data_IF_453768649055
#
_entry.id   IF_453768649055
#
_cell.length_a   1.000
_cell.length_b   1.000
_cell.length_c   1.000
_cell.angle_alpha   90.00
_cell.angle_beta   90.00
_cell.angle_gamma   90.00
#
_symmetry.space_group_name_H-M   'P 1'
#
loop_
_entity.id
_entity.type
_entity.pdbx_description
1 polymer ?
#
# COMPACT_ATOMS: atom_id res chain seq x y z
N UNK A 1 -0.53 27.61 23.51
CA UNK A 1 -0.26 27.23 21.93
C UNK A 1 -0.37 25.69 22.08
N UNK A 2 -1.15 24.54 21.18
CA UNK A 2 -1.12 23.47 20.78
C UNK A 2 0.12 23.07 20.83
N UNK A 3 0.54 21.78 22.07
CA UNK A 3 1.96 21.66 22.24
C UNK A 3 1.47 19.65 21.94
N UNK A 4 2.71 18.57 21.09
CA UNK A 4 2.43 17.80 20.75
C UNK A 4 2.10 16.76 21.69
N UNK A 5 2.31 16.95 23.62
CA UNK A 5 1.85 16.68 24.10
C UNK A 5 0.14 16.38 24.39
N UNK A 6 -0.70 17.83 23.81
CA UNK A 6 -1.93 17.61 23.34
C UNK A 6 -2.78 16.36 22.54
N UNK A 7 -1.63 16.37 21.87
CA UNK A 7 -2.32 14.98 21.18
C UNK A 7 -1.51 13.78 21.58
N UNK A 8 -0.63 13.89 22.49
CA UNK A 8 0.09 12.14 22.75
C UNK A 8 0.52 12.41 24.42
N UNK A 9 -0.15 12.69 25.23
CA UNK A 9 0.25 12.64 26.28
C UNK A 9 0.92 11.54 27.12
N UNK A 10 0.58 10.64 26.96
CA UNK A 10 1.29 9.31 27.48
C UNK A 10 2.59 9.46 26.92
N UNK A 11 3.50 9.92 27.20
CA UNK A 11 5.12 9.48 27.08
C UNK A 11 5.29 7.82 26.59
N UNK A 12 4.96 7.06 27.38
CA UNK A 12 5.11 5.56 27.25
C UNK A 12 4.43 5.16 25.88
N UNK A 13 3.30 5.63 25.58
CA UNK A 13 2.70 5.13 24.01
C UNK A 13 3.86 5.95 23.03
N UNK A 14 4.37 7.13 23.34
CA UNK A 14 4.99 7.59 22.38
C UNK A 14 6.46 6.93 21.97
N UNK A 15 6.96 6.92 23.18
CA UNK A 15 8.27 6.00 23.23
C UNK A 15 8.11 4.29 22.31
N UNK A 16 6.55 3.80 22.53
CA UNK A 16 6.34 2.65 22.06
C UNK A 16 6.25 2.93 20.57
N UNK A 17 5.49 4.25 19.68
CA UNK A 17 5.48 4.04 18.43
C UNK A 17 6.08 3.82 17.50
N UNK A 18 6.01 3.26 16.28
CA UNK A 18 7.15 2.81 15.11
C UNK A 18 7.15 4.92 14.71
N UNK A 19 8.32 5.03 14.47
CA UNK A 19 8.59 6.46 13.53
C UNK A 19 7.63 6.67 12.94
N UNK A 20 7.29 5.83 11.90
CA UNK A 20 6.15 6.44 10.99
C UNK A 20 5.03 6.86 11.50
N UNK A 21 3.99 6.22 12.71
CA UNK A 21 3.37 6.23 13.66
C UNK A 21 3.28 7.34 13.87
N UNK A 22 4.45 8.04 14.64
CA UNK A 22 4.90 9.15 15.48
C UNK A 22 4.65 10.65 14.51
N UNK A 23 5.57 10.02 13.60
CA UNK A 23 5.63 11.10 12.03
C UNK A 23 4.16 11.53 11.75
N UNK A 24 3.18 10.81 11.70
CA UNK A 24 1.63 10.99 11.85
C UNK A 24 0.98 11.87 12.93
N UNK A 25 1.43 11.69 13.98
CA UNK A 25 0.95 12.55 14.65
C UNK A 25 1.84 13.79 14.95
N UNK A 26 3.18 14.09 14.63
CA UNK A 26 3.84 15.16 14.52
C UNK A 26 2.97 16.08 13.45
N UNK A 27 3.20 15.47 11.65
CA UNK A 27 2.19 16.19 10.52
C UNK A 27 1.16 16.74 10.86
N UNK A 28 -0.03 16.26 12.04
CA UNK A 28 -1.21 16.62 12.45
C UNK A 28 -0.61 17.78 13.33
N UNK A 29 -0.10 17.66 14.40
CA UNK A 29 0.76 18.84 15.05
C UNK A 29 0.88 19.98 14.02
N UNK A 30 2.07 19.59 12.96
CA UNK A 30 2.16 20.97 12.03
C UNK A 30 1.24 21.71 11.30
N UNK A 31 0.42 20.68 10.78
CA UNK A 31 -0.78 21.18 10.14
C UNK A 31 -1.85 21.85 10.98
N UNK A 32 -2.10 21.68 12.45
CA UNK A 32 -3.12 22.30 13.68
C UNK A 32 -2.92 23.40 13.65
N UNK A 33 -1.83 24.11 13.51
CA UNK A 33 -1.48 25.35 13.41
C UNK A 33 -2.10 26.59 12.85
N UNK A 34 -2.73 26.39 11.91
CA UNK A 34 -3.88 27.40 10.94
C UNK A 34 -2.96 28.22 10.07
N UNK A 35 -3.57 28.49 9.20
CA UNK A 35 -3.53 29.27 7.62
C UNK A 35 -2.30 29.85 7.80
N UNK A 36 -1.69 30.80 8.52
CA UNK A 36 -0.81 32.00 8.67
C UNK A 36 0.48 31.29 8.17
N UNK A 37 0.28 31.66 6.48
CA UNK A 37 1.42 31.16 5.55
C UNK A 37 2.72 31.35 5.70
N UNK A 38 2.87 31.09 6.86
CA UNK A 38 4.43 30.80 7.19
C UNK A 38 5.16 30.51 8.57
N UNK A 39 4.32 29.38 8.82
CA UNK A 39 5.30 28.63 10.26
C UNK A 39 6.15 27.59 9.90
N UNK A 40 7.42 28.26 9.71
CA UNK A 40 9.01 27.63 10.02
C UNK A 40 8.85 26.89 10.87
N UNK A 41 8.91 25.52 10.74
CA UNK A 41 9.46 24.28 12.13
C UNK A 41 10.86 23.92 12.20
N UNK A 42 11.04 23.61 13.13
CA UNK A 42 12.49 23.09 13.58
C UNK A 42 12.91 22.03 14.20
N UNK A 43 13.20 20.71 14.62
CA UNK A 43 13.47 19.73 15.52
C UNK A 43 13.96 20.61 16.59
N UNK A 44 14.96 20.95 16.69
CA UNK A 44 15.37 21.80 17.69
C UNK A 44 13.77 22.48 18.80
N UNK A 45 12.99 23.08 17.89
CA UNK A 45 11.82 23.68 18.80
C UNK A 45 10.83 22.29 18.84
N UNK A 46 10.68 21.25 18.81
CA UNK A 46 9.78 20.05 19.22
C UNK A 46 10.37 19.45 20.32
N UNK A 47 12.31 19.49 20.49
CA UNK A 47 12.67 18.58 21.50
C UNK A 47 12.97 19.91 22.42
N UNK A 48 12.76 20.63 22.57
CA UNK A 48 12.95 21.95 23.34
C UNK A 48 12.60 21.96 25.00
N UNK A 49 12.97 21.97 25.34
CA UNK A 49 12.37 21.72 27.35
C UNK A 49 11.08 22.29 27.26
N UNK A 50 11.18 23.59 26.70
CA UNK A 50 9.43 24.23 26.69
C UNK A 50 8.70 23.51 25.66
N UNK A 51 8.66 22.89 24.88
CA UNK A 51 7.65 21.83 24.15
C UNK A 51 7.70 20.32 24.97
N UNK A 52 8.86 19.83 25.65
CA UNK A 52 8.51 18.82 26.94
C UNK A 52 8.24 18.76 27.42
N UNK A 53 8.18 20.36 28.72
CA UNK A 53 8.02 20.66 30.09
C UNK A 53 6.93 19.51 30.51
N UNK A 54 5.86 19.23 29.38
CA UNK A 54 4.38 18.38 30.16
C UNK A 54 5.14 16.83 30.69
N UNK A 55 6.34 16.54 29.96
CA UNK A 55 6.69 15.04 30.00
C UNK A 55 7.50 14.91 30.93
N UNK A 56 7.84 13.41 31.75
CA UNK A 56 8.86 13.29 32.43
C UNK A 56 10.39 13.81 32.04
N UNK A 57 10.80 13.98 33.28
CA UNK A 57 12.14 14.26 32.89
C UNK A 57 13.56 13.46 32.53
N UNK A 58 13.02 12.64 32.97
CA UNK A 58 13.39 11.00 33.24
C UNK A 58 13.84 10.54 31.54
N UNK A 59 12.84 11.02 30.78
CA UNK A 59 12.40 10.47 29.60
C UNK A 59 12.56 11.57 28.08
N UNK A 60 12.70 12.80 28.85
CA UNK A 60 13.27 13.29 27.65
C UNK A 60 14.28 13.38 27.14
N UNK A 61 15.16 12.69 27.01
CA UNK A 61 16.08 12.39 26.04
C UNK A 61 15.68 11.11 25.20
N UNK A 62 15.13 9.97 25.20
CA UNK A 62 14.82 9.56 24.93
C UNK A 62 13.24 9.59 24.22
N UNK A 63 12.21 10.54 24.48
CA UNK A 63 11.58 11.50 23.76
C UNK A 63 12.26 12.39 22.34
N UNK A 64 13.14 12.74 22.86
CA UNK A 64 13.96 13.77 21.70
C UNK A 64 14.58 12.86 20.49
N UNK A 65 15.48 11.48 20.95
CA UNK A 65 15.61 10.63 19.74
C UNK A 65 14.10 9.91 19.30
N UNK A 66 13.40 9.77 19.36
CA UNK A 66 11.85 9.37 18.84
C UNK A 66 11.23 10.37 17.94
N UNK A 67 11.43 11.71 18.80
CA UNK A 67 10.65 12.83 17.84
C UNK A 67 12.18 12.71 16.23
N UNK A 68 13.25 12.56 16.85
CA UNK A 68 14.13 13.04 15.73
C UNK A 68 14.21 11.83 14.77
N UNK A 69 13.76 10.97 14.97
CA UNK A 69 13.49 9.58 13.93
C UNK A 69 11.71 9.78 12.98
N UNK A 70 11.10 10.34 13.75
CA UNK A 70 9.69 10.95 13.01
C UNK A 70 10.03 11.91 12.22
N UNK A 71 10.75 12.86 12.49
CA UNK A 71 11.32 13.90 11.79
C UNK A 71 11.77 13.42 10.40
N UNK A 72 12.94 12.59 10.62
CA UNK A 72 13.61 12.23 9.34
C UNK A 72 12.83 11.09 8.57
N UNK A 73 11.86 10.45 9.17
CA UNK A 73 10.70 9.91 8.62
C UNK A 73 10.12 10.63 7.62
N UNK A 74 9.53 11.92 8.13
CA UNK A 74 8.55 12.95 7.14
C UNK A 74 9.47 13.73 6.20
N UNK A 75 10.73 13.70 6.29
CA UNK A 75 11.80 14.79 5.56
C UNK A 75 12.02 13.75 4.16
N UNK A 76 12.16 12.35 4.32
CA UNK A 76 12.62 11.14 3.33
C UNK A 76 11.14 10.65 2.99
N UNK A 77 9.52 10.94 3.76
CA UNK A 77 8.68 10.39 2.83
C UNK A 77 8.41 12.26 1.86
N UNK A 78 9.23 13.56 1.85
CA UNK A 78 9.06 14.40 1.32
C UNK A 78 7.99 15.08 2.03
N UNK A 79 7.23 15.24 2.99
CA UNK A 79 6.30 15.82 3.85
C UNK A 79 6.49 17.09 4.33
N UNK A 80 7.66 17.12 4.87
CA UNK A 80 8.32 18.68 5.28
C UNK A 80 9.62 18.45 4.31
N UNK A 81 10.36 19.80 4.05
CA UNK A 81 11.84 19.72 3.87
C UNK A 81 12.64 21.12 4.41
N UNK A 82 13.78 21.19 4.13
CA UNK A 82 14.38 22.42 4.89
C UNK A 82 14.15 23.74 3.51
N UNK A 83 13.87 24.83 4.81
CA UNK A 83 13.08 26.27 4.16
C UNK A 83 14.64 26.32 3.42
N UNK A 84 14.70 26.75 2.10
CA UNK A 84 15.65 27.67 1.20
C UNK A 84 16.20 28.44 1.90
N UNK A 85 15.31 29.47 1.92
CA UNK A 85 15.50 30.72 2.73
C UNK A 85 16.29 30.99 4.52
N UNK A 86 16.90 29.81 4.87
CA UNK A 86 17.40 29.79 6.03
C UNK A 86 19.13 28.80 5.52
N UNK A 87 19.59 29.10 6.61
CA UNK A 87 20.69 28.69 7.14
C UNK A 87 20.71 27.30 8.10
N UNK A 88 19.74 26.30 7.42
CA UNK A 88 19.50 25.13 8.29
C UNK A 88 18.65 25.31 9.16
N UNK A 89 18.49 24.04 9.61
CA UNK A 89 17.46 23.86 10.80
C UNK A 89 15.69 24.08 10.87
N UNK A 90 15.46 24.94 9.55
CA UNK A 90 14.03 25.27 9.66
C UNK A 90 13.60 24.36 8.32
N UNK A 91 12.28 24.10 8.45
CA UNK A 91 11.64 23.53 7.90
C UNK A 91 10.31 23.68 7.53
N UNK A 92 9.85 23.84 6.40
CA UNK A 92 8.32 24.05 5.93
C UNK A 92 7.54 22.65 5.18
N UNK A 93 6.27 22.60 5.53
CA UNK A 93 5.23 21.84 5.22
C UNK A 93 5.38 21.11 3.56
N UNK A 94 5.90 20.84 2.89
CA UNK A 94 5.20 20.55 1.72
C UNK A 94 4.21 20.72 0.75
N UNK A 95 4.01 21.10 -0.22
CA UNK A 95 2.56 20.91 -0.85
C UNK A 95 1.55 19.43 -1.10
N UNK A 96 2.46 18.41 -0.19
CA UNK A 96 2.12 16.75 -0.01
C UNK A 96 2.24 16.68 1.14
N UNK A 97 2.54 17.07 2.36
CA UNK A 97 2.38 17.40 3.69
C UNK A 97 1.03 17.96 3.86
N UNK A 98 1.17 18.83 3.25
CA UNK A 98 -0.58 20.09 3.21
C UNK A 98 -1.75 19.13 2.97
N UNK A 99 -1.66 18.11 2.44
CA UNK A 99 -2.90 17.16 2.01
C UNK A 99 -3.25 16.38 2.56
N UNK A 100 -2.17 15.43 3.80
CA UNK A 100 -2.16 15.38 4.79
C UNK A 100 -2.33 15.81 6.02
N UNK A 101 -4.06 16.01 6.50
CA UNK A 101 -4.07 16.77 7.26
C UNK A 101 -3.98 16.54 8.64
N UNK A 102 -4.05 15.14 8.83
CA UNK A 102 -3.97 13.81 10.23
C UNK A 102 -3.25 13.15 10.27
N UNK A 103 -3.08 12.22 11.07
CA UNK A 103 -2.47 10.56 11.08
C UNK A 103 -3.29 9.83 10.55
N UNK A 104 -4.41 9.86 10.48
CA UNK A 104 -5.61 8.73 9.50
C UNK A 104 -4.65 8.89 8.35
N UNK A 105 -4.90 10.06 7.61
CA UNK A 105 -4.30 10.60 5.90
C UNK A 105 -2.73 9.92 5.97
N UNK A 106 -2.04 10.83 6.68
CA UNK A 106 -0.41 9.53 6.92
C UNK A 106 -0.77 8.49 6.80
N UNK A 107 -1.23 8.02 7.88
CA UNK A 107 -1.18 6.14 7.89
C UNK A 107 -2.08 5.68 6.28
N UNK A 108 -3.01 6.73 5.94
CA UNK A 108 -3.42 6.05 4.65
C UNK A 108 -2.64 6.11 3.20
N UNK A 109 -1.83 7.34 3.32
CA UNK A 109 -0.40 7.21 2.10
C UNK A 109 0.51 6.51 2.82
N UNK A 110 0.83 5.99 3.59
CA UNK A 110 1.59 4.84 3.97
C UNK A 110 1.50 3.15 3.14
N UNK A 111 -0.16 3.57 3.74
CA UNK A 111 -0.32 2.50 3.16
C UNK A 111 -0.48 2.56 1.47
N UNK A 112 -0.92 3.58 1.02
CA UNK A 112 -0.46 4.06 -0.36
C UNK A 112 0.47 3.54 -1.32
N UNK A 113 1.72 3.27 -0.48
CA UNK A 113 2.90 3.87 -1.36
C UNK A 113 3.15 2.12 -1.07
N UNK A 114 2.84 1.25 -0.14
CA UNK A 114 2.60 -0.04 0.21
C UNK A 114 2.03 -0.81 -1.71
N UNK A 115 1.70 -0.30 -2.02
CA UNK A 115 0.76 -0.74 -3.63
C UNK A 115 0.93 0.26 -4.57
N UNK A 116 1.83 0.25 -5.23
CA UNK A 116 2.03 1.43 -6.41
C UNK A 116 1.06 1.16 -7.56
N UNK A 117 0.60 2.19 -7.15
CA UNK A 117 -0.80 2.17 -8.55
C UNK A 117 -0.45 2.33 -9.95
N UNK A 118 0.47 2.60 -10.12
CA UNK A 118 1.50 2.60 -11.58
C UNK A 118 1.72 1.16 -12.37
N UNK A 119 1.82 -0.11 -11.38
CA UNK A 119 1.94 -0.99 -11.70
C UNK A 119 0.86 -2.09 -12.10
N UNK A 120 -0.47 -1.36 -11.44
CA UNK A 120 -1.41 -2.07 -11.17
C UNK A 120 -2.18 -2.11 -12.48
N UNK A 121 -3.08 -3.18 -13.12
CA UNK A 121 -3.69 -3.42 -14.38
C UNK A 121 -5.44 -2.34 -13.91
N UNK A 122 -5.54 -1.68 -15.16
CA UNK A 122 -6.55 -0.84 -14.53
C UNK A 122 -7.85 -1.47 -13.49
N UNK A 123 -8.25 -2.40 -14.24
CA UNK A 123 -9.32 -3.45 -13.42
C UNK A 123 -9.40 -3.43 -11.84
N UNK A 124 -7.66 -3.59 -11.56
CA UNK A 124 -7.46 -3.73 -10.11
C UNK A 124 -7.41 -2.42 -9.44
N UNK A 125 -6.59 -1.08 -10.49
CA UNK A 125 -6.75 -0.13 -10.06
C UNK A 125 -8.60 0.39 -9.13
N UNK A 126 -9.67 0.11 -10.25
CA UNK A 126 -11.32 0.39 -10.26
C UNK A 126 -12.08 -0.25 -8.97
N UNK A 127 -11.24 -1.37 -9.18
CA UNK A 127 -11.88 -2.48 -8.35
C UNK A 127 -11.20 -3.21 -7.35
N UNK A 128 -10.24 -3.19 -6.69
CA UNK A 128 -9.44 -3.65 -5.66
C UNK A 128 -8.57 -2.42 -4.78
N UNK A 129 -8.13 -1.39 -5.67
CA UNK A 129 -7.41 -0.43 -5.31
C UNK A 129 -7.89 0.67 -3.91
N UNK A 130 -9.45 1.24 -4.08
CA UNK A 130 -10.07 1.59 -2.91
C UNK A 130 -10.48 0.70 -1.35
N UNK A 131 -10.67 -1.18 -1.66
CA UNK A 131 -10.37 -1.85 -0.64
C UNK A 131 -9.24 -1.58 0.28
N UNK A 132 -7.96 -1.81 -0.33
CA UNK A 132 -6.31 -2.33 -0.12
C UNK A 132 -6.46 -0.78 0.91
N UNK A 133 -6.98 0.88 0.06
CA UNK A 133 -6.69 2.12 1.25
C UNK A 133 -7.64 1.95 2.00
N UNK A 134 -8.96 1.21 2.36
CA UNK A 134 -9.43 0.93 3.43
C UNK A 134 -8.93 -0.24 4.24
N UNK A 135 -7.76 -0.53 4.30
CA UNK A 135 -7.28 -1.72 4.91
C UNK A 135 -8.22 -3.34 4.92
N UNK A 136 -9.27 -3.28 3.77
CA UNK A 136 -9.83 -4.12 3.65
C UNK A 136 -9.09 -5.34 3.04
N UNK A 137 -7.83 -5.94 3.31
CA UNK A 137 -6.80 -6.43 2.53
C UNK A 137 -7.03 -7.69 2.64
N UNK A 138 -7.85 -8.69 2.86
CA UNK A 138 -8.61 -10.04 2.72
C UNK A 138 -9.30 -10.10 1.37
N UNK A 139 -10.27 -9.14 1.55
CA UNK A 139 -11.77 -8.71 0.29
C UNK A 139 -10.84 -8.27 -0.91
N UNK A 140 -9.62 -7.30 -0.95
CA UNK A 140 -9.19 -7.11 -1.91
C UNK A 140 -8.09 -7.68 -2.30
N UNK A 141 -7.33 -8.79 -1.74
CA UNK A 141 -6.29 -9.81 -2.46
C UNK A 141 -7.49 -10.90 -2.68
N UNK A 142 -8.65 -11.49 -2.40
CA UNK A 142 -9.54 -12.07 -2.95
C UNK A 142 -10.11 -11.50 -4.62
N UNK A 143 -10.34 -10.53 -4.43
CA UNK A 143 -11.50 -9.60 -5.64
C UNK A 143 -9.90 -9.70 -6.83
N UNK A 144 -9.00 -9.46 -5.95
CA UNK A 144 -7.78 -9.43 -7.23
C UNK A 144 -8.07 -11.04 -8.21
N UNK A 145 -7.90 -11.85 -7.51
CA UNK A 145 -7.63 -13.27 -8.09
C UNK A 145 -9.46 -13.38 -8.38
N UNK A 146 -10.03 -13.33 -8.13
CA UNK A 146 -11.67 -13.46 -8.67
C UNK A 146 -11.63 -12.81 -10.22
N UNK A 147 -10.90 -11.42 -10.34
CA UNK A 147 -10.97 -10.83 -11.26
C UNK A 147 -9.92 -11.33 -12.46
N UNK A 148 -9.07 -11.80 -11.86
CA UNK A 148 -8.30 -12.92 -12.67
C UNK A 148 -9.34 -13.82 -13.74
N UNK A 149 -10.02 -14.64 -12.66
CA UNK A 149 -10.72 -16.08 -12.82
C UNK A 149 -12.05 -15.14 -13.92
N UNK A 150 -12.21 -14.56 -13.99
CA UNK A 150 -13.67 -13.62 -14.52
C UNK A 150 -13.11 -13.18 -15.80
N UNK A 151 -12.03 -12.58 -16.38
CA UNK A 151 -11.26 -12.40 -17.35
C UNK A 151 -10.57 -13.52 -18.52
N UNK A 152 -10.26 -14.41 -17.17
CA UNK A 152 -10.42 -16.15 -18.30
C UNK A 152 -11.07 -16.32 -18.93
N UNK A 153 -12.61 -16.58 -18.09
CA UNK A 153 -13.43 -17.25 -18.04
C UNK A 153 -14.09 -16.34 -19.31
N UNK A 154 -14.28 -15.00 -19.44
CA UNK A 154 -14.52 -14.44 -20.76
C UNK A 154 -13.88 -14.59 -22.08
N UNK A 155 -12.51 -14.43 -21.91
CA UNK A 155 -11.44 -14.93 -22.84
C UNK A 155 -11.72 -16.18 -23.68
N UNK A 156 -11.83 -17.29 -22.92
CA UNK A 156 -12.20 -18.66 -23.03
C UNK A 156 -14.14 -18.92 -23.99
N UNK A 157 -14.99 -17.97 -23.37
CA UNK A 157 -16.33 -18.33 -23.42
C UNK A 157 -17.10 -19.22 -23.13
N UNK A 158 -16.26 -19.15 -21.66
CA UNK A 158 -16.87 -20.63 -20.68
C UNK A 158 -17.99 -20.43 -20.20
N UNK A 159 -18.99 -21.11 -20.48
CA UNK A 159 -20.46 -20.77 -19.66
C UNK A 159 -20.57 -21.78 -18.65
N UNK A 160 -19.70 -22.61 -18.33
CA UNK A 160 -19.49 -23.94 -17.24
C UNK A 160 -19.72 -23.27 -15.73
N UNK A 161 -20.13 -24.06 -15.31
CA UNK A 161 -20.03 -23.11 -13.43
C UNK A 161 -18.72 -23.76 -12.96
N UNK A 162 -17.71 -24.17 -14.11
CA UNK A 162 -16.50 -24.72 -13.10
C UNK A 162 -15.78 -23.74 -11.69
N UNK A 163 -15.38 -24.83 -10.98
CA UNK A 163 -14.17 -24.48 -10.23
C UNK A 163 -13.09 -23.18 -10.73
N UNK A 164 -12.67 -21.94 -10.18
CA UNK A 164 -11.72 -21.39 -10.80
C UNK A 164 -10.02 -22.35 -11.35
N UNK A 165 -10.08 -23.28 -10.40
CA UNK A 165 -8.72 -23.99 -11.13
C UNK A 165 -9.13 -25.17 -11.95
N UNK A 166 -10.57 -25.32 -12.36
CA UNK A 166 -10.41 -26.16 -13.10
C UNK A 166 -10.91 -25.56 -14.64
N UNK A 167 -11.15 -24.10 -14.04
CA UNK A 167 -11.24 -23.14 -15.41
C UNK A 167 -10.07 -22.97 -16.09
N UNK A 168 -9.33 -22.52 -15.27
CA UNK A 168 -7.61 -22.02 -15.66
C UNK A 168 -6.64 -23.40 -16.16
N UNK A 169 -7.38 -25.10 -15.39
CA UNK A 169 -6.36 -25.98 -16.50
C UNK A 169 -7.23 -26.14 -17.74
N UNK A 170 -8.60 -25.76 -18.32
CA UNK A 170 -9.17 -25.68 -19.30
C UNK A 170 -8.47 -24.78 -20.41
N UNK A 171 -8.65 -23.49 -19.85
CA UNK A 171 -8.14 -22.57 -20.27
C UNK A 171 -6.91 -22.39 -21.51
N UNK A 172 -6.00 -23.12 -20.13
CA UNK A 172 -4.24 -22.72 -20.14
C UNK A 172 -4.15 -24.28 -20.55
N UNK A 173 -4.68 -25.32 -21.13
CA UNK A 173 -4.45 -26.62 -21.14
C UNK A 173 -2.78 -26.42 -22.23
N UNK A 174 -1.81 -27.13 -22.19
CA UNK A 174 -0.93 -27.33 -23.20
C UNK A 174 -1.10 -27.98 -24.57
N UNK A 175 -2.16 -28.38 -24.79
CA UNK A 175 -2.03 -28.79 -26.05
C UNK A 175 -3.58 -28.54 -27.02
N UNK A 176 -4.13 -27.72 -26.52
CA UNK A 176 -5.55 -27.47 -26.92
C UNK A 176 -6.38 -26.22 -25.74
N UNK A 177 -5.82 -25.77 -24.93
CA UNK A 177 -5.89 -24.46 -24.19
C UNK A 177 -6.05 -23.25 -25.33
N UNK A 178 -7.50 -22.83 -25.16
CA UNK A 178 -7.74 -21.49 -25.64
C UNK A 178 -7.00 -20.23 -25.93
N UNK A 179 -5.99 -20.20 -24.37
CA UNK A 179 -5.48 -19.00 -24.40
C UNK A 179 -3.62 -20.06 -24.10
N UNK A 180 -3.55 -20.93 -24.38
CA UNK A 180 -2.18 -20.96 -24.40
C UNK A 180 -1.13 -20.58 -25.72
N UNK A 181 -0.26 -20.41 -25.14
CA UNK A 181 0.57 -19.34 -26.35
C UNK A 181 1.38 -20.69 -27.31
N UNK A 182 0.82 -20.86 -28.92
CA UNK A 182 1.07 -21.81 -29.45
C UNK A 182 2.75 -21.78 -29.76
N UNK A 183 3.62 -20.37 -29.58
CA UNK A 183 4.72 -20.37 -30.03
C UNK A 183 6.15 -21.01 -29.04
N UNK A 184 5.47 -21.31 -27.43
CA UNK A 184 5.84 -21.89 -26.32
C UNK A 184 6.19 -22.93 -26.70
N UNK A 185 7.12 -23.51 -26.14
CA UNK A 185 7.64 -24.29 -25.73
C UNK A 185 7.45 -25.57 -25.11
N UNK A 186 6.80 -26.91 -24.87
CA UNK A 186 6.32 -27.82 -24.18
C UNK A 186 6.28 -27.43 -22.21
N UNK A 187 7.62 -27.06 -22.28
CA UNK A 187 7.66 -26.79 -20.70
C UNK A 187 7.03 -25.05 -20.14
N UNK A 188 7.17 -24.53 -21.05
CA UNK A 188 6.72 -23.38 -20.70
C UNK A 188 5.23 -22.97 -20.52
N UNK A 189 4.76 -24.29 -21.66
CA UNK A 189 2.87 -24.10 -21.44
C UNK A 189 2.79 -24.71 -20.21
N UNK A 190 3.11 -25.44 -20.40
CA UNK A 190 3.35 -26.63 -18.68
C UNK A 190 3.32 -25.36 -17.37
N UNK A 191 4.27 -25.11 -17.37
CA UNK A 191 4.25 -24.02 -16.79
C UNK A 191 3.94 -22.55 -16.12
N UNK A 192 3.19 -21.91 -17.44
CA UNK A 192 1.87 -21.26 -17.67
C UNK A 192 0.58 -21.50 -16.97
N UNK A 193 0.11 -22.77 -16.99
CA UNK A 193 -0.99 -23.83 -16.74
C UNK A 193 -0.66 -23.55 -15.21
N UNK A 194 0.48 -24.30 -14.43
CA UNK A 194 0.67 -24.38 -13.16
C UNK A 194 1.05 -23.07 -12.22
N UNK A 195 1.27 -21.95 -12.95
CA UNK A 195 1.10 -20.38 -12.44
C UNK A 195 -0.30 -20.11 -12.16
N UNK A 196 -1.14 -20.27 -13.34
CA UNK A 196 -2.48 -20.10 -13.31
C UNK A 196 -3.67 -20.75 -11.95
N UNK A 197 -3.49 -21.99 -11.95
CA UNK A 197 -3.59 -22.88 -11.25
C UNK A 197 -3.56 -22.16 -10.18
N UNK A 198 -2.26 -23.03 -9.67
CA UNK A 198 -1.34 -22.61 -8.29
C UNK A 198 -1.84 -21.15 -7.75
N UNK A 199 -1.98 -20.20 -8.40
CA UNK A 199 -2.14 -18.40 -8.14
C UNK A 199 -3.94 -18.95 -7.66
N UNK A 200 -4.54 -19.83 -8.39
CA UNK A 200 -6.42 -19.62 -7.83
C UNK A 200 -6.16 -20.79 -6.38
N UNK A 201 -5.78 -21.80 -6.56
CA UNK A 201 -5.04 -22.57 -5.43
C UNK A 201 -4.97 -22.04 -4.26
N UNK A 202 -3.61 -21.46 -4.47
CA UNK A 202 -3.43 -20.44 -3.45
C UNK A 202 -3.94 -19.55 -2.38
N UNK A 203 -4.53 -18.40 -3.38
CA UNK A 203 -4.88 -17.13 -2.91
C UNK A 203 -6.56 -17.05 -2.73
N UNK A 204 -7.30 -17.25 -3.97
CA UNK A 204 -8.59 -17.72 -4.26
C UNK A 204 -9.28 -18.61 -3.24
N UNK A 205 -8.75 -20.24 -3.61
CA UNK A 205 -9.81 -21.14 -2.70
C UNK A 205 -9.30 -21.21 -1.30
N UNK A 206 -8.77 -20.43 -0.70
CA UNK A 206 -8.84 -20.36 0.74
C UNK A 206 -9.25 -19.61 1.72
N UNK A 207 -9.52 -18.36 1.11
CA UNK A 207 -10.26 -17.28 1.28
C UNK A 207 -11.76 -17.59 0.54
N UNK A 208 -12.34 -18.41 0.24
CA UNK A 208 -13.63 -19.21 -0.07
C UNK A 208 -13.77 -19.68 1.09
N UNK A 209 -13.25 -20.36 1.97
CA UNK A 209 -13.07 -21.45 2.53
C UNK A 209 -12.78 -21.29 4.46
N UNK A 210 -12.17 -20.39 4.19
CA UNK A 210 -11.32 -19.94 5.64
C UNK A 210 -11.31 -18.47 6.37
N UNK A 211 -11.50 -17.70 7.00
CA UNK A 211 -10.81 -16.51 7.43
C UNK A 211 -8.95 -16.35 7.41
N UNK A 212 -8.95 -15.91 6.16
CA UNK A 212 -7.43 -15.52 6.28
C UNK A 212 -6.69 -14.18 6.36
N UNK A 213 -6.47 -13.45 7.54
CA UNK A 213 -6.18 -12.12 7.24
C UNK A 213 -4.56 -11.95 6.96
N UNK A 214 -4.67 -11.12 5.92
CA UNK A 214 -3.50 -10.05 5.54
C UNK A 214 -2.81 -9.20 6.17
N UNK A 215 -1.92 -9.69 6.27
CA UNK A 215 -1.04 -7.86 6.55
C UNK A 215 -1.33 -6.82 5.10
N UNK A 216 -1.06 -5.56 5.48
CA UNK A 216 -1.06 -4.43 4.21
C UNK A 216 0.09 -4.86 2.85
N UNK A 217 1.09 -5.67 3.85
CA UNK A 217 2.28 -6.28 2.80
C UNK A 217 1.84 -6.86 1.81
N UNK A 218 1.38 -8.47 2.51
CA UNK A 218 0.90 -9.37 1.92
C UNK A 218 0.31 -9.30 1.21
N UNK A 219 -0.78 -8.13 1.21
CA UNK A 219 -2.28 -8.06 -0.15
C UNK A 219 -1.36 -7.25 -1.13
N UNK A 220 -0.69 -6.34 -0.05
CA UNK A 220 0.06 -5.63 -1.63
C UNK A 220 0.91 -6.53 -2.48
N UNK A 221 1.41 -7.27 -2.29
CA UNK A 221 2.35 -8.70 -2.91
C UNK A 221 1.08 -9.35 -3.71
N UNK A 222 0.34 -9.74 -3.29
CA UNK A 222 -1.40 -10.51 -3.86
C UNK A 222 -1.54 -9.93 -4.87
N UNK A 223 -1.55 -8.91 -4.89
CA UNK A 223 -2.83 -7.83 -5.76
C UNK A 223 -1.87 -8.03 -6.91
N UNK A 224 -0.06 -7.13 -6.66
CA UNK A 224 0.60 -6.83 -8.05
C UNK A 224 0.63 -8.36 -8.51
N UNK A 225 0.77 -9.61 -8.16
CA UNK A 225 0.93 -10.80 -8.57
C UNK A 225 -0.18 -10.79 -9.51
N UNK A 226 -1.77 -10.61 -8.87
CA UNK A 226 -2.61 -11.10 -9.93
C UNK A 226 -2.67 -9.73 -10.59
N UNK A 227 -2.29 -8.99 -10.72
CA UNK A 227 -2.49 -7.61 -11.41
C UNK A 227 -1.37 -8.17 -12.65
N UNK A 228 -0.05 -8.77 -12.56
CA UNK A 228 0.62 -9.14 -13.03
C UNK A 228 0.33 -10.73 -14.36
N UNK A 229 -0.58 -11.48 -13.60
CA UNK A 229 -1.04 -12.72 -14.20
C UNK A 229 -2.59 -12.36 -15.13
N UNK A 230 -2.99 -11.20 -14.84
CA UNK A 230 -4.17 -10.09 -15.52
C UNK A 230 -3.49 -9.57 -16.96
N UNK A 231 -2.13 -8.88 -16.89
CA UNK A 231 -1.47 -8.55 -18.11
C UNK A 231 -1.26 -9.91 -19.43
N UNK A 232 -0.69 -11.28 -18.17
CA UNK A 232 -0.64 -12.59 -18.87
C UNK A 232 -2.00 -12.64 -19.82
N UNK A 233 -3.10 -12.71 -19.29
CA UNK A 233 -4.43 -12.93 -19.94
C UNK A 233 -4.82 -11.69 -21.07
N UNK A 234 -4.45 -10.44 -21.29
CA UNK A 234 -4.34 -10.10 -21.98
C UNK A 234 -4.15 -9.86 -23.02
N UNK A 235 -1.97 -10.22 -22.93
CA UNK A 235 -1.41 -10.80 -23.96
C UNK A 235 -1.79 -12.33 -24.98
N UNK A 236 -2.50 -12.93 -24.19
CA UNK A 236 -3.09 -14.36 -24.90
C UNK A 236 -4.38 -13.87 -25.85
N UNK A 237 -5.31 -12.69 -25.06
CA UNK A 237 -6.35 -12.44 -26.08
C UNK A 237 -6.19 -11.47 -27.12
N UNK A 238 -4.85 -10.89 -26.97
CA UNK A 238 -4.31 -9.73 -28.22
C UNK A 238 -3.49 -10.71 -29.06
N UNK A 239 -2.88 -11.13 -28.77
CA UNK A 239 -2.44 -11.72 -30.20
C UNK A 239 -3.38 -13.39 -30.53
N UNK A 240 -4.91 -13.76 -30.39
CA UNK A 240 -5.25 -14.72 -30.96
C UNK A 240 -6.52 -13.49 -32.00
N UNK A 241 -6.02 -11.77 -31.98
CA UNK A 241 -6.91 -11.22 -32.59
C UNK A 241 -5.65 -10.79 -33.80
N UNK A 242 -4.58 -11.47 -34.22
CA UNK A 242 -3.99 -10.66 -35.34
C UNK A 242 -4.07 -11.41 -36.70
N UNK A 243 -4.59 -11.75 -37.89
CA UNK A 243 -4.94 -12.32 -38.67
C UNK A 243 -3.26 -12.97 -39.39
#
# INVERSE_FOLDING_TARGET
MQSIHSLLPDHKILLELEPEELAGIILEYLNSGGTKKRRMFSLSNLTSGAALRDYPRESESEICYALAEAWIWLENQGLIAPDPSQNGGWYFITRRGHTLEDRTAVEAYRKANLLPKELLHPIMIDKVWPLFLRGEYDTAAFQSFKEVAVAVRYAVEDTEEDCDVELMEKAFHPEDGKMTDANQTKDEKQATLALFTGAMGLYKNPLCHRNINFTAEGAAEAIIFASHLFKIVDSSTSASTTP
#
